data_IF_135468309474
#
_entry.id   IF_135468309474
#
_cell.length_a   1.000
_cell.length_b   1.000
_cell.length_c   1.000
_cell.angle_alpha   90.00
_cell.angle_beta   90.00
_cell.angle_gamma   90.00
#
_symmetry.space_group_name_H-M   'P 1'
#
loop_
_entity.id
_entity.type
_entity.pdbx_description
1 polymer ?
#
# COMPACT_ATOMS: atom_id res chain seq x y z
N UNK A 1 7.73 3.39 -46.92
CA UNK A 1 8.78 3.31 -45.59
C UNK A 1 7.88 3.15 -44.34
N UNK A 2 8.34 1.54 -44.10
CA UNK A 2 7.94 1.31 -43.01
C UNK A 2 8.34 1.24 -41.65
N UNK A 3 7.42 2.06 -40.82
CA UNK A 3 8.10 2.39 -39.53
C UNK A 3 7.70 1.23 -39.14
N UNK A 4 8.60 1.09 -38.24
CA UNK A 4 9.50 0.10 -37.23
C UNK A 4 9.33 1.03 -35.86
N UNK A 5 8.08 0.39 -34.56
CA UNK A 5 8.19 0.99 -33.85
C UNK A 5 9.88 0.49 -33.29
N UNK A 6 9.86 1.55 -32.25
CA UNK A 6 11.25 1.54 -31.39
C UNK A 6 11.14 -0.32 -30.35
N UNK A 7 12.41 -0.91 -30.09
CA UNK A 7 12.55 -2.18 -29.45
C UNK A 7 12.05 -1.62 -27.76
N UNK A 8 11.33 -2.23 -27.29
CA UNK A 8 11.11 -2.20 -25.46
C UNK A 8 12.05 -2.37 -24.94
N UNK A 9 12.73 -1.41 -24.82
CA UNK A 9 14.37 -1.16 -23.55
C UNK A 9 13.42 -1.61 -22.34
N UNK A 10 11.81 -1.61 -22.25
CA UNK A 10 11.93 -2.35 -20.84
C UNK A 10 11.98 -4.08 -20.38
N UNK A 11 12.97 -4.33 -22.07
CA UNK A 11 13.08 -5.41 -21.59
C UNK A 11 14.72 -6.59 -21.46
N UNK A 12 15.70 -5.14 -21.90
CA UNK A 12 16.83 -5.62 -21.65
C UNK A 12 17.36 -5.74 -20.67
N UNK A 13 16.72 -5.59 -19.26
CA UNK A 13 16.86 -5.65 -18.08
C UNK A 13 16.45 -6.71 -17.82
N UNK A 14 15.08 -7.22 -18.39
CA UNK A 14 14.91 -8.89 -17.59
C UNK A 14 15.44 -9.76 -18.64
N UNK A 15 16.26 -9.32 -19.60
CA UNK A 15 17.12 -10.65 -20.25
C UNK A 15 18.53 -11.30 -19.36
N UNK A 16 18.78 -10.11 -18.54
CA UNK A 16 20.08 -10.15 -17.62
C UNK A 16 19.62 -11.01 -16.38
N UNK A 17 18.56 -10.20 -16.09
CA UNK A 17 18.01 -10.93 -14.77
C UNK A 17 17.62 -12.22 -15.08
N UNK A 18 16.98 -12.93 -16.18
CA UNK A 18 17.07 -14.47 -16.57
C UNK A 18 18.12 -15.19 -16.90
N UNK A 19 19.28 -14.18 -17.54
CA UNK A 19 20.72 -14.95 -17.05
C UNK A 19 21.34 -15.33 -15.91
N UNK A 20 20.92 -15.01 -15.01
CA UNK A 20 21.64 -14.90 -13.83
C UNK A 20 20.57 -15.84 -13.07
N UNK A 21 21.63 -17.41 -12.66
CA UNK A 21 20.89 -18.59 -11.37
C UNK A 21 20.10 -17.45 -10.37
N UNK A 22 18.61 -17.97 -9.85
CA UNK A 22 18.18 -17.35 -9.02
C UNK A 22 19.39 -17.78 -7.81
N UNK A 23 19.10 -16.76 -6.72
CA UNK A 23 19.43 -17.59 -5.15
C UNK A 23 18.38 -18.60 -4.84
N UNK A 24 19.23 -19.36 -4.47
CA UNK A 24 18.48 -20.28 -3.72
C UNK A 24 18.03 -19.96 -2.57
N UNK A 25 16.82 -20.14 -1.88
CA UNK A 25 16.50 -20.02 -0.36
C UNK A 25 15.85 -21.30 0.18
N UNK A 26 16.90 -22.13 1.08
CA UNK A 26 16.28 -22.94 1.71
C UNK A 26 17.07 -24.35 0.80
N UNK A 27 17.88 -24.10 -0.19
CA UNK A 27 18.39 -24.58 -1.14
C UNK A 27 17.44 -25.21 -2.17
N UNK A 28 16.47 -24.56 -2.34
CA UNK A 28 15.25 -24.51 -3.54
C UNK A 28 15.41 -23.36 -4.60
N UNK A 29 15.02 -23.42 -5.50
CA UNK A 29 14.92 -21.88 -6.62
C UNK A 29 13.83 -21.50 -5.88
N UNK A 30 13.31 -20.09 -6.01
CA UNK A 30 12.57 -19.54 -5.59
C UNK A 30 11.44 -20.09 -7.01
N UNK A 31 10.00 -20.14 -6.53
CA UNK A 31 8.68 -20.68 -7.89
C UNK A 31 8.24 -19.05 -8.00
N UNK A 32 9.43 -18.49 -8.96
CA UNK A 32 9.04 -17.43 -10.00
C UNK A 32 7.65 -17.19 -11.08
N UNK A 33 7.16 -18.44 -10.82
CA UNK A 33 5.98 -19.00 -11.57
C UNK A 33 4.67 -19.98 -10.75
N UNK A 34 5.00 -19.36 -9.40
CA UNK A 34 3.79 -19.87 -8.62
C UNK A 34 2.43 -20.36 -9.25
N UNK A 35 1.83 -21.57 -8.89
CA UNK A 35 0.38 -22.03 -9.21
C UNK A 35 -0.54 -20.75 -9.05
N UNK A 36 -0.69 -19.64 -9.45
CA UNK A 36 -1.86 -19.07 -8.92
C UNK A 36 -3.20 -19.40 -8.36
N UNK A 37 -3.25 -19.07 -7.07
CA UNK A 37 -4.56 -19.32 -6.29
C UNK A 37 -5.78 -19.15 -7.22
N UNK A 38 -6.54 -19.75 -7.55
CA UNK A 38 -8.18 -19.81 -8.07
C UNK A 38 -8.44 -18.26 -7.58
N UNK A 39 -8.13 -17.63 -6.49
CA UNK A 39 -8.53 -15.91 -6.11
C UNK A 39 -7.60 -15.13 -6.37
N UNK A 40 -6.85 -15.11 -6.73
CA UNK A 40 -5.62 -14.06 -7.16
C UNK A 40 -6.37 -13.24 -7.47
N UNK A 41 -7.45 -13.23 -9.09
CA UNK A 41 -7.66 -12.34 -10.05
C UNK A 41 -8.64 -11.89 -9.24
N UNK A 42 -8.99 -12.50 -8.24
CA UNK A 42 -11.07 -11.91 -7.61
C UNK A 42 -10.24 -11.08 -6.09
N UNK A 43 -9.10 -10.86 -5.68
CA UNK A 43 -8.85 -9.99 -4.11
C UNK A 43 -8.89 -8.71 -4.78
N UNK A 44 -9.93 -8.34 -4.00
CA UNK A 44 -10.33 -6.95 -3.91
C UNK A 44 -8.98 -5.80 -2.85
N UNK A 45 -8.63 -5.23 -3.73
CA UNK A 45 -8.00 -3.86 -2.74
C UNK A 45 -8.35 -2.82 -2.59
N UNK A 46 -8.34 -2.45 -1.21
CA UNK A 46 -9.83 -1.27 -1.12
C UNK A 46 -9.34 -0.22 -1.46
N UNK A 47 -10.05 0.77 -2.02
CA UNK A 47 -9.76 1.84 -2.40
C UNK A 47 -10.79 2.77 -2.12
N UNK A 48 -10.28 4.19 -1.76
CA UNK A 48 -11.25 5.16 -1.00
C UNK A 48 -11.32 6.82 -1.86
N UNK A 49 -12.68 7.02 -2.59
CA UNK A 49 -13.22 8.50 -3.21
C UNK A 49 -13.87 8.77 -1.72
N UNK A 50 -13.13 9.35 -0.57
CA UNK A 50 -14.45 9.59 0.13
C UNK A 50 -14.19 10.90 0.69
N UNK A 51 -15.60 11.75 0.94
CA UNK A 51 -15.56 13.08 1.75
C UNK A 51 -16.30 13.18 3.00
N UNK A 52 -16.12 13.44 4.00
CA UNK A 52 -16.78 14.00 5.22
C UNK A 52 -18.42 14.43 4.85
N UNK A 53 -19.33 13.66 4.83
CA UNK A 53 -20.65 14.35 4.96
C UNK A 53 -20.81 15.48 5.01
N UNK A 54 -20.17 15.99 7.08
CA UNK A 54 -20.09 17.38 6.85
C UNK A 54 -19.13 17.92 7.03
N UNK A 55 -19.22 18.64 5.69
CA UNK A 55 -17.72 19.93 5.90
C UNK A 55 -17.65 21.00 6.85
N UNK A 56 -16.83 21.53 6.52
CA UNK A 56 -16.03 22.25 7.60
C UNK A 56 -16.84 23.69 7.08
N UNK A 57 -16.69 24.59 7.69
CA UNK A 57 -17.26 26.23 7.31
C UNK A 57 -16.39 26.79 6.09
N UNK A 58 -17.11 27.61 5.50
CA UNK A 58 -16.40 28.39 4.28
C UNK A 58 -15.31 29.34 4.58
N UNK A 59 -14.06 29.01 4.21
CA UNK A 59 -12.65 30.02 4.70
C UNK A 59 -11.93 29.01 5.68
N UNK A 60 -12.59 27.87 6.07
CA UNK A 60 -11.58 26.94 7.04
C UNK A 60 -10.82 26.36 6.32
N UNK A 61 -9.12 26.63 6.92
CA UNK A 61 -7.92 26.22 5.90
C UNK A 61 -7.83 24.51 6.59
N UNK A 62 -7.43 24.15 4.39
CA UNK A 62 -7.46 23.08 4.63
C UNK A 62 -5.92 22.25 4.74
N UNK A 63 -5.19 21.54 4.56
CA UNK A 63 -4.35 20.78 4.60
C UNK A 63 -4.38 19.61 3.56
N UNK A 64 -4.40 19.11 2.20
CA UNK A 64 -4.08 17.98 1.71
C UNK A 64 -2.50 17.42 2.01
N UNK A 65 -2.40 15.87 2.40
CA UNK A 65 -1.41 15.44 2.97
C UNK A 65 -1.14 14.42 1.79
N UNK A 66 -0.08 14.06 1.73
CA UNK A 66 0.62 12.88 0.55
C UNK A 66 1.44 11.87 1.68
N UNK A 67 1.17 10.56 1.72
CA UNK A 67 2.20 10.08 2.16
C UNK A 67 3.46 9.50 1.19
N UNK A 68 4.72 10.60 1.81
CA UNK A 68 5.52 9.79 1.19
C UNK A 68 6.30 8.57 0.74
N UNK A 69 6.86 8.30 0.26
CA UNK A 69 7.41 6.86 -0.56
C UNK A 69 6.08 5.91 -0.16
N UNK A 70 5.21 5.57 -0.03
CA UNK A 70 4.13 5.05 0.62
C UNK A 70 4.25 3.41 0.14
N UNK A 71 4.48 3.36 -1.20
CA UNK A 71 4.63 2.15 -2.11
C UNK A 71 5.88 1.48 -1.43
N UNK A 72 7.22 2.64 -1.30
CA UNK A 72 8.44 1.44 -0.91
C UNK A 72 8.25 1.34 0.60
N UNK A 73 7.27 2.07 1.27
CA UNK A 73 6.89 2.21 2.62
C UNK A 73 6.27 0.47 2.78
N UNK A 74 5.46 0.35 1.97
CA UNK A 74 4.43 -1.22 1.94
C UNK A 74 5.44 -2.68 1.93
N UNK A 75 6.57 -2.45 0.89
CA UNK A 75 7.54 -3.34 0.55
C UNK A 75 8.24 -3.29 2.14
N UNK A 76 8.36 -2.39 2.49
CA UNK A 76 9.13 -2.27 3.78
C UNK A 76 8.12 -3.39 4.54
N UNK A 77 7.13 -3.44 5.13
CA UNK A 77 6.66 -4.11 6.27
C UNK A 77 5.60 -5.34 5.80
N UNK A 78 5.47 -5.66 4.40
CA UNK A 78 4.71 -6.49 4.00
C UNK A 78 5.54 -8.08 3.78
N UNK A 79 4.72 -8.83 4.53
CA UNK A 79 5.51 -10.42 4.15
C UNK A 79 4.52 -11.18 2.95
N UNK A 80 4.95 -11.61 2.56
CA UNK A 80 4.57 -12.91 1.28
C UNK A 80 4.65 -14.04 0.93
N UNK A 81 4.20 -15.05 0.61
CA UNK A 81 4.07 -16.42 -0.05
C UNK A 81 5.87 -16.64 -0.58
N UNK A 82 6.79 -17.12 -0.09
CA UNK A 82 7.90 -17.52 -0.65
C UNK A 82 7.38 -18.42 -1.92
N UNK A 83 7.04 -19.60 -2.20
CA UNK A 83 7.07 -20.40 -2.90
C UNK A 83 5.35 -20.52 -3.63
N UNK A 84 4.64 -20.81 -3.30
CA UNK A 84 3.05 -20.84 -3.26
C UNK A 84 2.28 -20.74 -2.62
N UNK A 85 0.89 -20.63 -2.66
CA UNK A 85 0.16 -20.68 -1.48
C UNK A 85 -0.85 -22.16 -1.19
N UNK A 86 -1.22 -22.46 -0.35
CA UNK A 86 -1.96 -23.54 -0.10
C UNK A 86 -3.63 -23.62 0.36
N UNK A 87 -4.81 -24.09 -0.62
CA UNK A 87 -5.94 -23.56 0.00
C UNK A 87 -5.55 -24.64 1.16
N UNK A 88 -6.39 -23.62 2.49
CA UNK A 88 -6.37 -23.66 3.72
C UNK A 88 -8.13 -24.03 3.99
N UNK A 89 -9.43 -23.12 3.34
CA UNK A 89 -10.29 -23.24 3.68
C UNK A 89 -10.84 -22.27 4.53
N UNK A 90 -11.57 -22.53 5.55
CA UNK A 90 -12.63 -21.56 6.24
C UNK A 90 -10.91 -21.87 7.89
N UNK A 91 -11.05 -20.46 8.22
CA UNK A 91 -10.06 -20.47 9.41
C UNK A 91 -10.55 -19.28 10.09
N UNK A 92 -10.08 -19.21 12.03
CA UNK A 92 -10.35 -19.01 12.79
C UNK A 92 -9.08 -18.34 13.47
N UNK A 93 -8.75 -17.27 14.15
CA UNK A 93 -7.74 -16.69 14.60
C UNK A 93 -8.03 -16.13 16.01
N UNK A 94 -7.08 -16.40 16.98
CA UNK A 94 -6.90 -16.23 18.50
C UNK A 94 -6.24 -15.14 18.68
N UNK A 95 -5.35 -14.40 17.64
CA UNK A 95 -4.42 -13.54 17.92
C UNK A 95 -4.59 -13.30 15.99
N UNK A 96 -4.01 -11.68 16.21
CA UNK A 96 -3.24 -11.59 14.68
C UNK A 96 -2.04 -12.05 14.66
N UNK A 97 -1.56 -12.56 15.01
CA UNK A 97 -0.39 -13.19 14.44
C UNK A 97 -0.37 -14.75 13.78
N UNK A 98 -1.59 -15.10 13.84
CA UNK A 98 -2.06 -16.20 13.46
C UNK A 98 -2.62 -15.94 11.88
N UNK A 99 -2.41 -15.00 11.58
CA UNK A 99 -2.82 -14.20 10.32
C UNK A 99 -1.55 -14.43 9.61
N UNK A 100 -1.44 -15.13 8.46
CA UNK A 100 0.07 -15.38 7.71
C UNK A 100 -0.25 -15.17 6.30
N UNK A 101 0.64 -14.64 5.57
CA UNK A 101 0.81 -14.51 4.19
C UNK A 101 0.06 -15.19 3.48
N UNK A 102 -1.13 -14.75 2.53
CA UNK A 102 -2.49 -15.08 2.03
C UNK A 102 -3.16 -14.42 1.78
N UNK A 103 -4.89 -14.90 0.65
CA UNK A 103 -5.79 -14.82 0.34
C UNK A 103 -6.95 -15.00 1.26
N UNK A 104 -7.55 -14.51 1.76
CA UNK A 104 -8.76 -14.80 2.88
C UNK A 104 -9.91 -14.53 2.38
N UNK A 105 -10.80 -14.93 2.03
CA UNK A 105 -12.89 -15.01 1.66
C UNK A 105 -12.95 -14.78 2.68
N UNK A 106 -13.37 -13.17 3.24
CA UNK A 106 -14.49 -12.88 4.41
C UNK A 106 -15.82 -12.81 4.21
N UNK A 107 -17.28 -12.73 5.26
CA UNK A 107 -18.13 -12.41 4.87
C UNK A 107 -18.04 -10.79 5.07
N UNK A 108 -19.01 -10.12 4.38
CA UNK A 108 -18.86 -8.47 4.21
C UNK A 108 -19.62 -7.98 5.84
N UNK A 109 -19.49 -6.93 6.02
CA UNK A 109 -19.77 -6.59 7.08
C UNK A 109 -20.59 -5.02 6.96
N UNK A 110 -21.39 -4.85 7.78
CA UNK A 110 -21.71 -3.33 7.67
C UNK A 110 -20.50 -2.15 8.59
N UNK A 111 -20.73 -0.97 7.87
CA UNK A 111 -19.97 -0.17 8.37
C UNK A 111 -20.58 0.88 9.80
N UNK A 112 -20.33 1.56 10.50
CA UNK A 112 -21.36 2.43 10.96
C UNK A 112 -20.46 3.32 11.31
N UNK A 113 -18.92 3.47 10.85
CA UNK A 113 -18.96 4.71 10.80
C UNK A 113 -18.50 5.70 9.88
N UNK A 114 -19.48 6.01 9.03
CA UNK A 114 -19.19 6.22 7.67
C UNK A 114 -19.29 8.19 7.78
N UNK A 115 -19.64 8.59 8.84
CA UNK A 115 -19.75 10.21 9.19
C UNK A 115 -18.31 10.54 9.88
N UNK A 116 -17.50 9.44 10.14
CA UNK A 116 -16.35 10.30 10.78
C UNK A 116 -15.37 9.68 9.72
N UNK A 117 -15.11 8.27 9.01
CA UNK A 117 -14.01 8.07 8.45
C UNK A 117 -14.65 7.01 7.30
N UNK A 118 -14.11 6.79 6.32
CA UNK A 118 -14.85 5.46 5.30
C UNK A 118 -13.82 4.04 5.21
N UNK A 119 -14.89 3.11 5.44
CA UNK A 119 -14.58 1.84 5.28
C UNK A 119 -13.32 1.29 5.17
N UNK A 120 -12.78 1.08 6.07
CA UNK A 120 -11.18 0.06 5.98
C UNK A 120 -11.32 -0.92 4.68
N UNK A 121 -12.52 -1.28 3.65
CA UNK A 121 -12.82 -1.73 2.47
C UNK A 121 -12.79 -0.74 1.46
N UNK A 122 -12.82 0.49 1.72
CA UNK A 122 -13.33 1.42 0.82
C UNK A 122 -14.67 2.00 0.78
N UNK A 123 -15.04 2.39 -0.43
CA UNK A 123 -16.00 2.74 -0.78
C UNK A 123 -16.70 2.61 -2.01
N UNK A 124 -16.37 1.37 -2.27
CA UNK A 124 -17.11 0.99 -4.22
C UNK A 124 -18.40 -0.23 -3.91
N UNK A 125 -19.38 0.42 -5.02
CA UNK A 125 -20.23 -1.08 -5.26
C UNK A 125 -20.24 -1.99 -4.81
N UNK A 126 -19.05 -2.35 -5.23
CA UNK A 126 -18.35 -4.06 -5.11
C UNK A 126 -18.67 -4.49 -3.97
N UNK A 127 -18.38 -3.70 -2.82
CA UNK A 127 -18.58 -4.24 -1.80
C UNK A 127 -20.23 -4.11 -1.12
N UNK A 128 -20.89 -2.75 -1.47
CA UNK A 128 -22.36 -2.83 -1.08
C UNK A 128 -23.09 -4.33 -1.34
N UNK A 129 -22.68 -4.82 -2.89
CA UNK A 129 -23.86 -6.34 -3.15
C UNK A 129 -23.25 -6.90 -3.06
N UNK A 130 -21.74 -7.33 -2.25
CA UNK A 130 -20.93 -8.55 -2.17
C UNK A 130 -21.66 -8.81 -0.69
N UNK A 131 -21.70 -10.76 -0.18
CA UNK A 131 -21.67 -10.96 0.43
C UNK A 131 -20.19 -11.59 0.98
N UNK A 132 -19.72 -12.05 -0.01
CA UNK A 132 -18.38 -12.10 0.61
C UNK A 132 -17.66 -11.44 -0.29
N UNK A 133 -16.44 -11.21 0.28
CA UNK A 133 -14.82 -10.80 -0.45
C UNK A 133 -13.67 -11.06 -0.23
N UNK A 134 -12.69 -11.43 -1.16
CA UNK A 134 -11.39 -12.02 -1.22
C UNK A 134 -10.93 -10.32 -0.80
N UNK A 135 -9.86 -10.72 0.27
CA UNK A 135 -8.94 -9.72 0.66
C UNK A 135 -7.34 -10.50 0.51
N UNK A 136 -6.41 -9.58 0.14
CA UNK A 136 -5.41 -10.00 1.12
C UNK A 136 -5.15 -9.98 2.70
N UNK A 137 -4.20 -10.29 2.91
CA UNK A 137 -3.79 -10.84 4.45
C UNK A 137 -3.45 -9.02 5.19
N UNK A 138 -2.89 -8.46 4.61
CA UNK A 138 -3.03 -6.69 5.45
C UNK A 138 -3.96 -6.49 5.70
N UNK A 139 -4.66 -6.16 4.88
CA UNK A 139 -6.16 -5.82 4.99
C UNK A 139 -7.16 -6.50 6.22
N UNK A 140 -7.26 -7.87 6.04
CA UNK A 140 -7.52 -8.79 7.17
C UNK A 140 -6.70 -8.68 8.81
N UNK A 141 -5.42 -8.22 8.95
CA UNK A 141 -5.25 -7.46 10.06
C UNK A 141 -5.25 -7.04 10.40
N UNK A 142 -5.64 -5.31 9.64
CA UNK A 142 -6.39 -4.45 9.73
C UNK A 142 -7.31 -4.55 10.19
N UNK A 143 -8.70 -5.56 9.65
CA UNK A 143 -10.00 -5.54 10.03
C UNK A 143 -10.15 -6.29 11.78
N UNK A 144 -8.88 -7.25 11.62
CA UNK A 144 -8.99 -8.13 12.78
C UNK A 144 -8.33 -6.74 14.10
N UNK A 145 -7.19 -6.20 13.67
CA UNK A 145 -7.01 -4.70 14.84
C UNK A 145 -8.16 -4.19 15.29
N UNK A 146 -8.93 -3.44 14.11
CA UNK A 146 -10.13 -3.08 14.31
C UNK A 146 -11.19 -3.79 15.34
N UNK A 147 -11.36 -4.73 15.29
CA UNK A 147 -12.17 -6.04 16.30
C UNK A 147 -11.89 -5.96 17.42
N UNK A 148 -10.78 -6.27 17.54
CA UNK A 148 -9.96 -6.39 18.88
C UNK A 148 -9.60 -4.80 19.60
N UNK A 149 -9.83 -3.84 18.93
CA UNK A 149 -10.06 -2.21 19.65
C UNK A 149 -11.74 -2.03 19.97
N UNK A 150 -12.48 -3.22 19.76
CA UNK A 150 -13.88 -3.06 19.71
C UNK A 150 -14.62 -2.48 18.71
N UNK A 151 -14.15 -1.88 17.97
CA UNK A 151 -14.85 -1.30 16.77
C UNK A 151 -15.91 -2.41 16.27
N UNK A 152 -17.08 -2.43 16.00
CA UNK A 152 -18.24 -2.98 15.83
C UNK A 152 -18.30 -3.75 14.33
N UNK A 153 -17.54 -3.73 14.07
CA UNK A 153 -16.92 -4.46 13.02
C UNK A 153 -17.07 -6.48 13.12
N UNK A 154 -17.58 -7.48 12.71
CA UNK A 154 -17.68 -8.83 12.72
C UNK A 154 -17.77 -9.54 11.36
N UNK A 155 -16.37 -10.15 11.07
CA UNK A 155 -16.34 -10.95 9.89
C UNK A 155 -15.75 -12.63 9.85
N UNK A 156 -16.54 -13.73 9.10
CA UNK A 156 -15.81 -14.85 9.16
C UNK A 156 -15.09 -15.45 7.95
N UNK A 157 -14.24 -15.49 8.19
CA UNK A 157 -13.20 -16.28 6.92
C UNK A 157 -13.63 -17.78 7.05
N UNK A 158 -14.52 -17.72 5.57
CA UNK A 158 -15.06 -18.63 5.13
C UNK A 158 -14.23 -19.56 4.14
N UNK A 159 -13.02 -18.95 3.66
CA UNK A 159 -11.99 -19.73 2.94
C UNK A 159 -10.95 -18.60 2.80
N UNK A 160 -9.86 -19.75 2.00
CA UNK A 160 -8.53 -19.47 2.42
C UNK A 160 -7.26 -19.56 1.53
N UNK A 161 -6.51 -19.38 1.29
CA UNK A 161 -5.22 -20.08 0.91
C UNK A 161 -4.06 -19.15 1.50
N UNK A 162 -3.24 -19.93 2.05
CA UNK A 162 -2.36 -19.87 2.64
C UNK A 162 -1.09 -19.99 2.06
N UNK A 163 0.09 -19.09 2.90
CA UNK A 163 1.72 -20.35 3.03
C UNK A 163 1.72 -21.07 3.87
N UNK A 164 0.74 -21.50 4.16
CA UNK A 164 1.01 -23.04 5.26
C UNK A 164 0.64 -23.71 4.43
N UNK A 165 1.79 -24.96 4.77
CA UNK A 165 2.05 -26.27 3.60
C UNK A 165 0.83 -27.16 4.53
N UNK A 166 -0.37 -27.90 3.76
CA UNK A 166 -0.86 -28.59 5.04
C UNK A 166 -0.29 -29.97 5.49
N UNK A 167 0.66 -30.36 4.18
CA UNK A 167 1.14 -31.43 4.70
C UNK A 167 2.60 -31.64 5.86
N UNK A 168 2.91 -30.53 5.55
CA UNK A 168 4.46 -30.23 6.74
C UNK A 168 3.78 -29.15 7.80
N UNK A 169 2.80 -28.77 8.07
CA UNK A 169 2.35 -26.95 8.79
C UNK A 169 3.59 -26.58 8.54
N UNK A 170 4.13 -26.67 8.05
CA UNK A 170 5.29 -25.70 7.60
C UNK A 170 4.55 -23.99 6.61
N UNK A 171 5.00 -22.72 7.54
CA UNK A 171 4.83 -21.43 6.73
C UNK A 171 5.56 -20.75 5.95
N UNK A 172 5.48 -21.14 4.78
CA UNK A 172 6.59 -20.56 4.04
C UNK A 172 6.65 -18.80 3.42
N UNK A 173 7.08 -18.19 4.81
CA UNK A 173 7.13 -16.64 4.35
C UNK A 173 8.39 -16.03 4.17
N UNK A 174 7.96 -14.92 3.27
CA UNK A 174 9.41 -14.05 2.88
C UNK A 174 9.20 -12.32 3.42
N UNK A 175 9.83 -11.59 3.45
CA UNK A 175 9.97 -10.31 2.46
C UNK A 175 10.40 -9.34 2.18
N UNK A 176 10.33 -8.32 1.29
CA UNK A 176 11.21 -7.42 0.37
C UNK A 176 12.38 -6.84 1.28
N UNK A 177 12.83 -7.11 2.76
CA UNK A 177 13.62 -5.97 3.28
C UNK A 177 14.82 -5.61 2.67
N UNK A 178 15.86 -6.72 2.59
CA UNK A 178 16.59 -6.37 1.81
C UNK A 178 17.02 -5.95 0.89
N UNK A 179 15.63 -5.66 -0.42
CA UNK A 179 15.57 -4.84 -1.45
C UNK A 179 15.41 -3.55 -1.04
N UNK A 180 14.20 -3.42 -0.29
CA UNK A 180 13.81 -2.27 0.25
C UNK A 180 15.14 -1.33 0.90
N UNK A 181 15.78 -2.06 2.04
CA UNK A 181 17.59 -1.28 2.21
C UNK A 181 18.19 -0.58 0.86
N UNK A 182 18.69 -1.44 -0.03
CA UNK A 182 18.99 -0.92 -1.52
C UNK A 182 18.77 -0.16 -2.00
N UNK A 183 16.32 -0.19 -2.12
CA UNK A 183 16.04 0.97 -2.72
C UNK A 183 15.72 2.27 -1.99
N UNK A 184 16.10 2.23 -0.86
CA UNK A 184 16.10 3.37 0.62
C UNK A 184 17.44 3.97 0.28
N UNK A 185 18.38 3.35 -0.27
CA UNK A 185 20.09 3.93 -0.27
C UNK A 185 20.23 4.65 -1.19
N UNK A 186 19.68 4.18 -2.63
CA UNK A 186 19.53 4.82 -3.77
C UNK A 186 18.45 6.28 -3.74
N UNK A 187 17.27 5.69 -3.12
CA UNK A 187 16.28 7.35 -2.81
C UNK A 187 17.01 7.83 -2.20
N UNK A 188 17.84 7.90 -1.09
CA UNK A 188 18.65 8.83 -0.20
C UNK A 188 19.58 9.57 -1.26
N UNK A 189 20.19 9.20 -2.34
CA UNK A 189 21.51 9.71 -2.84
C UNK A 189 20.83 10.17 -3.95
N UNK A 190 19.14 9.90 -4.47
CA UNK A 190 18.80 10.66 -5.43
C UNK A 190 18.50 12.14 -5.03
N UNK A 191 17.82 11.93 -4.01
CA UNK A 191 17.18 13.61 -3.04
C UNK A 191 18.15 14.39 -3.18
N UNK A 192 19.32 13.71 -2.07
CA UNK A 192 20.53 14.70 -2.04
C UNK A 192 20.81 15.65 -3.22
N UNK A 193 21.12 14.38 -4.44
CA UNK A 193 21.47 15.55 -6.01
C UNK A 193 20.32 16.04 -5.90
N UNK A 194 19.05 15.48 -5.83
CA UNK A 194 18.28 17.17 -6.10
C UNK A 194 18.26 18.07 -5.08
N UNK A 195 18.29 18.00 -3.92
CA UNK A 195 18.19 19.23 -2.90
C UNK A 195 19.66 19.51 -3.12
N UNK A 196 20.95 19.26 -3.85
CA UNK A 196 21.84 19.85 -4.57
C UNK A 196 21.44 20.60 -5.23
N UNK A 197 21.18 20.30 -6.69
CA UNK A 197 20.41 20.98 -7.49
C UNK A 197 19.20 22.63 -7.14
N UNK A 198 18.88 22.00 -6.68
CA UNK A 198 17.60 22.86 -5.91
C UNK A 198 18.27 23.34 -4.50
N UNK A 199 18.96 23.75 -4.45
CA UNK A 199 18.66 24.57 -2.55
C UNK A 199 18.22 25.24 -2.35
N UNK A 200 17.15 24.64 -1.40
CA UNK A 200 16.34 25.34 -0.12
C UNK A 200 14.98 25.41 -0.82
N UNK A 201 15.13 24.53 -2.05
CA UNK A 201 13.42 24.21 -2.46
C UNK A 201 13.37 22.80 -2.03
N UNK A 202 12.05 22.54 -1.90
CA UNK A 202 11.28 21.22 -2.16
C UNK A 202 11.54 20.93 -3.24
N UNK A 203 12.01 19.67 -3.91
CA UNK A 203 12.29 18.41 -4.71
C UNK A 203 10.84 18.78 -5.84
N UNK A 204 10.96 20.24 -6.96
CA UNK A 204 10.52 20.38 -7.94
C UNK A 204 9.33 19.48 -8.37
N UNK A 205 7.95 19.37 -8.51
CA UNK A 205 7.46 18.26 -8.75
C UNK A 205 7.34 18.00 -10.38
N UNK A 206 7.85 18.95 -11.34
CA UNK A 206 7.93 19.07 -12.56
C UNK A 206 9.39 19.66 -13.10
N UNK A 207 10.56 19.29 -13.33
CA UNK A 207 11.88 19.48 -13.00
C UNK A 207 12.59 18.57 -14.30
N UNK A 208 12.94 19.31 -15.55
CA UNK A 208 13.72 18.10 -16.46
C UNK A 208 14.88 18.18 -16.33
N UNK A 209 15.72 18.89 -15.17
CA UNK A 209 17.03 18.88 -14.64
C UNK A 209 17.62 17.28 -14.36
N UNK A 210 18.83 17.00 -15.07
CA UNK A 210 19.24 15.93 -14.59
C UNK A 210 18.82 14.94 -13.70
N UNK A 211 18.97 15.85 -11.84
CA UNK A 211 18.67 15.09 -11.30
C UNK A 211 16.77 14.83 -10.77
N UNK A 212 16.75 15.48 -10.91
CA UNK A 212 15.13 15.35 -11.24
C UNK A 212 14.90 14.28 -12.04
N UNK A 213 15.06 14.30 -13.49
CA UNK A 213 15.14 13.20 -13.97
C UNK A 213 15.52 11.69 -13.61
N UNK A 214 16.92 11.62 -12.71
CA UNK A 214 17.23 10.47 -12.74
C UNK A 214 16.42 9.70 -11.45
N UNK A 215 15.82 10.81 -10.57
CA UNK A 215 14.95 10.26 -9.52
C UNK A 215 13.75 9.94 -9.90
N UNK A 216 13.20 10.48 -11.04
CA UNK A 216 12.03 10.12 -12.01
C UNK A 216 11.99 8.55 -12.36
N UNK A 217 13.14 8.16 -12.53
CA UNK A 217 13.53 7.59 -13.41
C UNK A 217 13.47 6.16 -12.41
N UNK A 218 14.26 6.17 -11.23
CA UNK A 218 14.26 5.43 -10.29
C UNK A 218 13.06 5.43 -9.37
N UNK A 219 11.95 5.83 -9.47
CA UNK A 219 10.71 6.12 -9.33
C UNK A 219 9.89 4.91 -10.10
N UNK A 220 9.86 5.57 -11.58
CA UNK A 220 9.76 4.41 -12.65
C UNK A 220 10.07 3.24 -12.60
N UNK A 221 11.11 3.17 -11.62
CA UNK A 221 11.68 2.06 -11.93
C UNK A 221 11.57 0.58 -11.06
N UNK A 222 11.12 1.05 -9.48
CA UNK A 222 10.88 -0.08 -8.88
C UNK A 222 9.10 0.27 -8.72
N UNK A 223 8.53 1.08 -9.65
CA UNK A 223 6.96 0.92 -9.46
C UNK A 223 6.56 -0.43 -10.71
N UNK A 224 7.69 -0.03 -11.40
CA UNK A 224 7.65 -0.92 -12.77
C UNK A 224 7.68 -2.31 -12.45
N UNK A 225 8.33 -2.30 -11.49
CA UNK A 225 9.05 -3.75 -10.67
C UNK A 225 7.82 -4.33 -10.13
N UNK A 226 6.93 -4.16 -9.37
CA UNK A 226 5.55 -4.19 -8.72
C UNK A 226 5.02 -4.43 -9.76
N UNK A 227 4.42 -3.59 -10.78
CA UNK A 227 3.29 -3.84 -11.37
C UNK A 227 3.65 -4.56 -12.42
N UNK A 228 5.05 -5.24 -12.52
CA UNK A 228 5.19 -6.76 -13.52
C UNK A 228 4.82 -7.73 -12.90
N UNK A 229 4.72 -7.41 -11.22
CA UNK A 229 4.20 -8.37 -10.47
C UNK A 229 3.08 -9.34 -10.56
N UNK A 230 1.81 -8.05 -11.16
CA UNK A 230 0.62 -8.37 -11.69
C UNK A 230 0.27 -8.55 -13.03
N UNK A 231 1.44 -8.01 -14.14
CA UNK A 231 1.44 -8.31 -15.03
C UNK A 231 1.57 -9.52 -15.89
N UNK A 232 0.00 -10.71 -16.20
CA UNK A 232 0.15 -11.20 -16.84
C UNK A 232 1.01 -12.74 -16.81
N UNK A 233 0.74 -13.95 -17.43
CA UNK A 233 0.95 -15.16 -17.36
C UNK A 233 2.47 -15.36 -18.48
N UNK A 234 2.55 -14.42 -19.21
CA UNK A 234 4.01 -14.18 -19.58
C UNK A 234 5.10 -14.31 -19.47
N UNK A 235 4.84 -13.02 -18.13
CA UNK A 235 5.47 -12.54 -17.38
C UNK A 235 6.73 -13.44 -16.46
N UNK A 236 7.51 -13.81 -16.48
CA UNK A 236 8.16 -14.87 -15.18
C UNK A 236 8.20 -14.05 -14.16
N UNK A 237 8.40 -13.44 -13.58
CA UNK A 237 8.13 -13.11 -12.25
C UNK A 237 6.49 -12.33 -12.15
N UNK A 238 5.14 -13.09 -12.63
CA UNK A 238 3.83 -12.83 -12.40
C UNK A 238 3.75 -13.37 -11.08
N UNK A 239 3.73 -12.83 -10.11
CA UNK A 239 3.50 -13.41 -8.54
C UNK A 239 2.25 -12.29 -8.22
N UNK A 240 1.29 -12.57 -8.29
CA UNK A 240 0.12 -11.49 -8.21
C UNK A 240 -0.46 -11.86 -7.05
N UNK A 241 -0.39 -12.90 -5.93
CA UNK A 241 -0.69 -12.95 -4.59
C UNK A 241 0.76 -11.74 -3.71
N UNK A 242 1.63 -11.62 -4.71
CA UNK A 242 2.54 -10.43 -3.60
C UNK A 242 1.91 -9.13 -4.36
N UNK A 243 1.90 -9.14 -5.58
CA UNK A 243 1.75 -7.39 -6.09
C UNK A 243 0.17 -6.88 -5.36
N UNK A 244 -0.57 -7.89 -5.13
CA UNK A 244 -1.77 -8.00 -4.07
C UNK A 244 -1.87 -7.67 -2.73
N UNK A 245 -0.55 -8.09 -2.07
CA UNK A 245 -0.16 -7.80 -0.55
C UNK A 245 0.38 -6.73 -0.37
N UNK A 246 1.63 -6.74 -1.24
CA UNK A 246 2.00 -4.85 -1.30
C UNK A 246 0.90 -3.86 -1.46
N UNK A 247 -0.55 -3.85 -2.07
CA UNK A 247 -1.24 -2.72 -2.50
C UNK A 247 -2.37 -2.95 -1.43
N UNK A 248 -2.46 -3.88 -0.81
CA UNK A 248 -2.81 -4.03 0.37
C UNK A 248 -2.64 -3.76 1.44
N UNK A 249 -1.18 -4.13 1.66
CA UNK A 249 -0.44 -3.00 2.85
C UNK A 249 0.09 -1.61 2.53
N UNK A 250 0.07 -1.32 1.40
CA UNK A 250 -0.37 0.02 1.00
C UNK A 250 -1.68 0.87 1.81
N UNK A 251 -2.65 0.01 1.73
CA UNK A 251 -3.95 0.66 1.56
C UNK A 251 -3.95 0.61 3.48
N UNK A 252 -3.66 -0.80 4.06
CA UNK A 252 -3.80 -1.10 5.29
C UNK A 252 -3.30 0.24 5.83
N UNK A 253 -2.06 0.60 5.66
CA UNK A 253 -1.05 1.40 5.82
C UNK A 253 -1.45 2.92 6.15
N UNK A 254 -1.63 2.97 4.99
CA UNK A 254 -2.39 4.81 4.65
C UNK A 254 -3.96 4.83 6.10
N UNK A 255 -5.48 3.51 5.66
CA UNK A 255 -6.00 3.88 6.73
C UNK A 255 -5.40 3.92 8.06
N UNK A 256 -4.73 3.13 8.59
CA UNK A 256 -4.25 3.42 9.74
C UNK A 256 -3.74 4.34 10.47
N UNK A 257 -3.45 5.00 9.97
CA UNK A 257 -3.03 6.48 10.13
C UNK A 257 -4.20 7.08 10.15
N UNK A 258 -4.91 7.50 9.43
CA UNK A 258 -6.29 8.17 8.90
C UNK A 258 -6.76 7.73 10.57
N UNK A 259 -7.45 6.35 10.90
CA UNK A 259 -7.70 5.97 11.92
C UNK A 259 -7.03 6.57 13.28
N UNK A 260 -5.68 6.58 13.39
CA UNK A 260 -5.22 7.46 14.48
C UNK A 260 -5.24 8.62 14.48
N UNK A 261 -5.46 9.11 12.94
CA UNK A 261 -5.61 10.99 13.56
C UNK A 261 -6.93 11.05 13.82
N UNK A 262 -8.15 10.48 13.26
CA UNK A 262 -9.10 10.49 13.94
C UNK A 262 -9.36 10.31 15.29
N UNK A 263 -8.41 9.19 16.12
CA UNK A 263 -8.69 8.78 17.44
C UNK A 263 -8.05 9.53 18.24
N UNK A 264 -7.41 10.90 17.89
CA UNK A 264 -7.19 11.78 18.66
C UNK A 264 -8.17 12.79 18.95
N UNK A 265 -9.29 13.26 18.70
CA UNK A 265 -9.98 13.90 18.20
C UNK A 265 -9.66 15.25 17.35
N UNK A 266 -9.58 14.69 16.27
CA UNK A 266 -9.18 15.23 15.25
C UNK A 266 -9.53 14.72 13.71
N UNK A 267 -10.29 16.07 12.86
CA UNK A 267 -11.03 15.51 11.66
C UNK A 267 -10.52 14.97 10.25
N UNK A 268 -10.85 14.20 10.01
CA UNK A 268 -10.21 13.26 8.94
C UNK A 268 -11.54 13.68 7.83
N UNK A 269 -11.39 14.48 6.87
CA UNK A 269 -12.01 15.61 5.89
C UNK A 269 -11.88 14.47 4.51
N UNK A 270 -11.28 14.09 4.08
CA UNK A 270 -11.26 13.15 2.56
C UNK A 270 -10.38 12.05 2.79
N UNK A 271 -10.14 11.06 2.44
CA UNK A 271 -9.50 9.88 2.24
C UNK A 271 -9.05 9.94 0.18
N UNK A 272 -8.41 9.92 0.04
CA UNK A 272 -8.12 9.45 -1.76
C UNK A 272 -7.16 8.99 -2.45
N UNK A 273 -7.23 8.36 -3.63
CA UNK A 273 -5.81 7.69 -3.89
C UNK A 273 -4.77 6.70 -3.20
N UNK A 274 -5.80 6.52 -2.33
CA UNK A 274 -4.96 5.52 -1.49
C UNK A 274 -3.97 5.98 -1.02
N UNK A 275 -3.23 7.19 -0.74
CA UNK A 275 -1.96 7.76 -0.16
C UNK A 275 -2.67 9.01 0.21
N UNK A 276 -3.60 9.72 -0.13
CA UNK A 276 -3.88 11.01 0.48
C UNK A 276 -4.74 11.47 1.39
N UNK A 277 -4.81 12.59 2.22
CA UNK A 277 -6.01 12.73 3.32
C UNK A 277 -5.97 14.12 3.45
N UNK A 278 -7.06 14.72 3.83
CA UNK A 278 -7.27 16.06 3.82
C UNK A 278 -7.67 16.36 5.33
N UNK A 279 -7.12 17.32 5.96
CA UNK A 279 -7.54 17.71 7.58
C UNK A 279 -7.50 18.84 7.41
N UNK A 280 -8.23 19.31 8.57
CA UNK A 280 -8.17 21.06 8.86
C UNK A 280 -6.95 21.40 9.43
N UNK A 281 -6.29 22.80 9.10
CA UNK A 281 -5.31 22.93 9.10
C UNK A 281 -4.70 23.06 10.73
N UNK A 282 -5.51 23.83 11.52
CA UNK A 282 -5.34 24.67 12.69
C UNK A 282 -5.28 23.07 13.76
N UNK A 283 -5.86 21.83 13.14
CA UNK A 283 -5.91 20.81 14.14
C UNK A 283 -4.94 19.89 14.27
N UNK A 284 -4.40 20.28 13.13
CA UNK A 284 -2.72 19.83 12.10
C UNK A 284 -1.60 20.34 12.77
N UNK A 285 -1.56 21.42 13.19
CA UNK A 285 -0.57 22.80 13.84
C UNK A 285 -0.89 22.54 15.20
N UNK A 286 -1.60 22.76 15.69
CA UNK A 286 -1.89 22.80 16.94
C UNK A 286 -1.35 21.44 17.98
N UNK A 287 -0.81 20.63 17.34
CA UNK A 287 -0.46 19.22 18.23
C UNK A 287 0.57 18.49 17.38
N UNK A 288 1.35 19.05 16.53
CA UNK A 288 2.76 18.32 16.63
C UNK A 288 3.83 17.46 17.29
N UNK A 289 3.43 18.49 18.55
CA UNK A 289 4.11 18.23 19.42
C UNK A 289 4.21 16.96 20.34
N UNK A 290 2.85 16.92 20.36
CA UNK A 290 2.26 15.56 20.91
C UNK A 290 1.90 14.06 20.60
N UNK A 291 3.16 14.17 19.69
CA UNK A 291 3.11 12.70 18.58
C UNK A 291 3.06 11.67 19.57
N UNK A 292 1.96 11.23 19.49
CA UNK A 292 1.66 9.67 19.41
C UNK A 292 2.49 9.37 18.35
N UNK A 293 3.45 8.21 18.61
CA UNK A 293 4.24 8.02 17.59
C UNK A 293 3.71 7.15 15.90
N UNK A 294 2.05 7.06 16.22
CA UNK A 294 1.74 6.96 15.25
C UNK A 294 1.20 7.37 13.54
N UNK A 295 1.29 8.81 13.57
CA UNK A 295 0.92 9.43 12.87
C UNK A 295 2.26 10.60 12.79
N UNK A 296 3.31 9.63 11.89
CA UNK A 296 4.44 11.24 11.56
C UNK A 296 4.24 11.72 10.33
N UNK A 297 4.89 13.03 10.66
CA UNK A 297 5.12 14.27 10.00
C UNK A 297 6.22 14.47 9.20
N UNK A 298 6.95 14.79 7.79
CA UNK A 298 8.28 15.41 7.54
C UNK A 298 7.82 16.01 6.46
N UNK A 299 7.96 17.50 6.34
CA UNK A 299 7.64 18.30 5.18
C UNK A 299 9.01 18.22 4.55
N UNK A 300 9.74 17.87 4.63
CA UNK A 300 11.27 17.44 4.22
C UNK A 300 11.03 16.53 2.86
N UNK A 301 10.04 15.78 3.31
CA UNK A 301 9.71 14.51 2.09
C UNK A 301 10.83 13.59 1.81
N UNK A 302 11.67 13.28 3.06
CA UNK A 302 12.75 12.22 2.77
C UNK A 302 12.73 11.42 3.91
N UNK A 303 11.54 11.66 5.43
CA UNK A 303 11.07 10.59 5.74
C UNK A 303 10.47 9.50 5.09
N UNK A 304 10.22 8.11 5.06
CA UNK A 304 9.54 7.44 4.19
C UNK A 304 8.03 6.95 5.65
N UNK A 305 7.23 7.12 4.69
CA UNK A 305 5.95 6.39 5.20
C UNK A 305 4.87 7.69 6.10
N UNK A 306 5.92 8.70 5.98
CA UNK A 306 5.47 10.04 7.10
C UNK A 306 4.54 11.09 5.45
N UNK A 307 3.53 11.82 6.36
CA UNK A 307 2.77 12.62 5.95
C UNK A 307 3.88 14.03 5.60
N UNK A 308 3.84 14.66 4.46
CA UNK A 308 4.24 16.20 3.99
C UNK A 308 2.93 16.73 3.02
N UNK A 309 2.87 17.93 3.59
CA UNK A 309 2.31 19.08 2.78
C UNK A 309 1.96 19.32 1.33
N UNK A 310 1.02 18.65 0.80
CA UNK A 310 0.79 18.67 -0.80
C UNK A 310 0.70 20.21 -1.24
N UNK A 311 -0.68 20.71 -0.76
CA UNK A 311 -1.18 21.44 -0.42
C UNK A 311 -2.11 22.16 0.87
N UNK A 312 -2.38 23.77 0.96
CA UNK A 312 -3.48 24.04 1.75
C UNK A 312 -3.94 25.19 0.30
N UNK A 313 -5.11 25.16 1.21
CA UNK A 313 -5.97 25.85 0.65
C UNK A 313 -7.15 26.32 1.62
N UNK A 314 -8.02 26.96 1.37
CA UNK A 314 -9.38 27.81 1.78
C UNK A 314 -10.45 26.94 1.34
N UNK A 315 -11.14 26.24 2.45
CA UNK A 315 -12.47 25.66 1.88
C UNK A 315 -13.51 26.36 1.57
N UNK A 316 -13.87 25.84 0.18
CA UNK A 316 -15.11 26.52 -0.47
C UNK A 316 -16.28 25.60 -0.52
N UNK A 317 -16.90 25.94 0.19
CA UNK A 317 -18.71 24.86 -0.20
C UNK A 317 -18.46 24.86 -1.75
N UNK A 318 -18.57 23.77 -1.79
CA UNK A 318 -19.26 23.32 -3.51
C UNK A 318 -20.73 24.06 -3.26
N UNK A 319 -21.35 25.10 -4.24
CA UNK A 319 -22.96 25.39 -4.39
C UNK A 319 -24.23 24.02 -4.38
#
# INVERSE_FOLDING_TARGET
MTNTPAPARTFAALSILEKTAPPLRYGRPPYWRAPIPGPAGRVYVPTWDWAKPLQPAAGTQLLDLDVNGAWLGAISSVEIAHNRLFHTGALWFETKRDIIPGLYRITNFPWGLHSSIVSPLGNSDLIEDADTLWIAHPTLILLWELMDEGIGIHFDVVDSWTARNPETDHVHRANFKKWYEQLKTYRTRFLDNVGHAHPGEPAPDRCDCPACTDYAAFKTGYASAVSMMLTGEKCRTNREDWGRAIQAEFAASCWRKAWRYGSTGRTVLSMADVDELTVIAEEFNSGLNAATKAFRYDQSGRSMGAFKVKRTYAHKPED
#
